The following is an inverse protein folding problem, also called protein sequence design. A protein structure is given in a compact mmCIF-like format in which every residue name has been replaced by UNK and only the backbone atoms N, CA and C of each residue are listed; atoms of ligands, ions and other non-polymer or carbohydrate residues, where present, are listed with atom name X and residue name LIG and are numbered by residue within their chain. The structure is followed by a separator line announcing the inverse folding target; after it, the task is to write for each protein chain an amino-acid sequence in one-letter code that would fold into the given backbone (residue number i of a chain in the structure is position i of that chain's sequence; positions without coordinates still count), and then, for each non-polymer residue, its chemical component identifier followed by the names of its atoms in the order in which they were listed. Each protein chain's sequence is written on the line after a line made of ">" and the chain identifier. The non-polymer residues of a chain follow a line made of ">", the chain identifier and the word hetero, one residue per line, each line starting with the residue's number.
data_IF_177120176954
#
_entry.id   IF_177120176954
#
_cell.length_a   1.000
_cell.length_b   1.000
_cell.length_c   1.000
_cell.angle_alpha   90.00
_cell.angle_beta   90.00
_cell.angle_gamma   90.00
#
_symmetry.space_group_name_H-M   'P 1'
#
loop_
_entity.id
_entity.type
_entity.pdbx_description
1 polymer ?
#
# COMPACT_ATOMS: atom_id res chain seq x y z
N UNK A 1 -18.37 -24.81 85.12
CA UNK A 1 -19.24 -24.88 83.72
C UNK A 1 -18.34 -23.31 82.61
N UNK A 2 -17.32 -24.08 81.86
CA UNK A 2 -17.16 -23.01 81.11
C UNK A 2 -17.19 -23.63 79.80
N UNK A 3 -17.52 -22.84 79.38
CA UNK A 3 -17.96 -22.68 77.72
C UNK A 3 -16.44 -22.26 77.10
N UNK A 4 -16.33 -23.43 75.80
CA UNK A 4 -15.35 -23.12 75.13
C UNK A 4 -15.84 -22.43 73.76
N UNK A 5 -15.93 -21.12 73.00
CA UNK A 5 -16.19 -20.54 72.11
C UNK A 5 -14.93 -21.29 70.90
N UNK A 6 -15.35 -22.29 69.97
CA UNK A 6 -14.50 -22.12 68.86
C UNK A 6 -14.91 -21.11 67.71
N UNK A 7 -14.03 -20.51 67.13
CA UNK A 7 -13.88 -19.50 65.99
C UNK A 7 -13.69 -20.40 65.04
N UNK A 8 -14.83 -20.60 64.17
CA UNK A 8 -14.35 -21.17 62.58
C UNK A 8 -13.74 -20.28 61.85
N UNK A 9 -12.39 -20.11 61.11
CA UNK A 9 -11.51 -19.37 60.76
C UNK A 9 -12.22 -20.02 59.23
N UNK A 10 -13.17 -19.23 58.40
CA UNK A 10 -13.45 -19.41 57.21
C UNK A 10 -12.06 -18.74 56.23
N UNK A 11 -11.27 -19.76 55.36
CA UNK A 11 -10.36 -18.88 54.55
C UNK A 11 -11.64 -18.59 53.65
N UNK A 12 -11.15 -16.86 53.12
CA UNK A 12 -11.57 -16.04 52.17
C UNK A 12 -10.68 -16.25 50.74
N UNK A 13 -11.30 -17.37 49.68
CA UNK A 13 -10.41 -17.84 48.85
C UNK A 13 -10.63 -16.75 47.58
N UNK A 14 -9.62 -15.28 47.78
CA UNK A 14 -9.59 -14.56 46.73
C UNK A 14 -9.46 -15.04 45.23
N UNK A 15 -10.45 -15.13 44.62
CA UNK A 15 -10.45 -15.89 42.91
C UNK A 15 -9.61 -13.80 42.23
N UNK A 16 -8.73 -14.41 42.07
CA UNK A 16 -8.10 -13.14 40.68
C UNK A 16 -8.69 -13.60 39.59
N UNK A 17 -9.82 -13.23 39.44
CA UNK A 17 -10.05 -13.23 37.80
C UNK A 17 -8.89 -12.47 37.67
N UNK A 18 -8.46 -13.12 36.29
CA UNK A 18 -7.14 -11.99 35.43
C UNK A 18 -8.62 -11.85 34.53
N UNK A 19 -8.57 -10.96 34.33
CA UNK A 19 -9.19 -10.24 33.09
C UNK A 19 -7.94 -10.46 32.22
N UNK A 20 -7.96 -11.44 31.61
CA UNK A 20 -7.85 -11.69 29.82
C UNK A 20 -9.16 -10.76 29.26
N UNK A 21 -8.32 -9.44 29.03
CA UNK A 21 -9.28 -8.43 28.24
C UNK A 21 -9.19 -9.20 26.72
N UNK A 22 -10.31 -9.86 26.62
CA UNK A 22 -10.57 -10.18 25.10
C UNK A 22 -10.93 -8.81 24.43
N UNK A 23 -10.11 -8.63 23.94
CA UNK A 23 -9.93 -7.43 22.58
C UNK A 23 -11.81 -7.14 22.00
N UNK A 24 -12.79 -6.78 22.63
CA UNK A 24 -14.08 -7.13 21.92
C UNK A 24 -13.34 -6.64 20.40
N UNK A 25 -13.26 -7.69 18.93
CA UNK A 25 -13.14 -7.25 17.96
C UNK A 25 -14.55 -7.00 17.23
N UNK A 26 -14.48 -5.52 16.87
CA UNK A 26 -15.49 -5.03 16.25
C UNK A 26 -16.81 -5.79 15.64
N UNK A 27 -17.96 -6.58 16.67
CA UNK A 27 -18.85 -6.95 16.80
C UNK A 27 -19.67 -7.02 15.22
N UNK A 28 -19.01 -7.66 14.52
CA UNK A 28 -19.68 -8.25 12.52
C UNK A 28 -18.45 -7.97 11.79
N UNK A 29 -17.63 -7.72 12.03
CA UNK A 29 -16.08 -8.02 11.10
C UNK A 29 -15.74 -6.87 10.42
N UNK A 30 -14.70 -6.90 9.83
CA UNK A 30 -14.62 -5.78 8.41
C UNK A 30 -14.33 -6.62 7.16
N UNK A 31 -15.20 -6.37 5.88
CA UNK A 31 -15.38 -6.25 4.63
C UNK A 31 -13.65 -5.39 3.88
N UNK A 32 -12.87 -5.73 3.72
CA UNK A 32 -11.76 -4.81 2.72
C UNK A 32 -11.71 -5.49 1.26
N UNK A 33 -12.22 -4.25 0.36
CA UNK A 33 -12.38 -4.28 -0.97
C UNK A 33 -11.03 -4.08 -1.76
N UNK A 34 -10.26 -3.12 -0.95
CA UNK A 34 -8.69 -2.63 -1.32
C UNK A 34 -7.62 -3.22 -0.71
N UNK A 35 -6.57 -3.86 -1.96
CA UNK A 35 -5.38 -4.23 -1.44
C UNK A 35 -4.54 -3.93 -0.10
N UNK A 36 -4.49 -2.20 -0.51
CA UNK A 36 -3.77 -1.36 0.33
C UNK A 36 -4.58 -1.32 1.74
N UNK A 37 -5.70 -1.45 1.80
CA UNK A 37 -6.21 -1.17 3.11
C UNK A 37 -6.27 -2.40 4.20
N UNK A 38 -6.35 -3.57 3.07
CA UNK A 38 -6.41 -4.91 3.45
C UNK A 38 -4.88 -5.37 3.75
N UNK A 39 -3.74 -4.88 3.44
CA UNK A 39 -2.43 -4.79 4.19
C UNK A 39 -2.33 -3.83 5.57
N UNK A 40 -3.14 -2.54 5.27
CA UNK A 40 -3.08 -1.99 6.49
C UNK A 40 -3.49 -2.48 8.09
N UNK A 41 -4.50 -3.14 7.64
CA UNK A 41 -5.63 -3.58 8.53
C UNK A 41 -4.83 -4.78 9.46
N UNK A 42 -4.51 -5.56 8.38
CA UNK A 42 -3.35 -6.78 8.85
C UNK A 42 -1.78 -5.84 9.80
N UNK A 43 -1.52 -4.96 9.05
CA UNK A 43 0.16 -4.68 9.45
C UNK A 43 -0.31 -3.75 10.73
N UNK A 44 -1.74 -3.17 11.20
CA UNK A 44 -2.11 -2.61 12.68
C UNK A 44 -2.16 -3.94 13.72
N UNK A 45 -2.45 -5.04 12.97
CA UNK A 45 -2.09 -6.36 13.73
C UNK A 45 -3.64 -6.56 14.29
N UNK A 46 -4.51 -6.38 13.24
CA UNK A 46 -6.16 -6.21 13.64
C UNK A 46 -6.13 -7.50 12.34
N UNK A 47 -5.79 -8.11 11.60
CA UNK A 47 -6.48 -9.15 10.56
C UNK A 47 -7.06 -10.45 11.19
N UNK A 48 -7.63 -10.30 12.02
CA UNK A 48 -8.66 -10.90 13.23
C UNK A 48 -10.15 -10.55 12.76
N UNK A 49 -10.09 -9.30 12.35
CA UNK A 49 -11.24 -8.65 12.34
C UNK A 49 -11.77 -8.71 10.86
N UNK A 50 -10.50 -9.14 9.96
CA UNK A 50 -11.16 -9.26 8.40
C UNK A 50 -12.16 -10.32 8.70
N UNK A 51 -13.20 -10.50 7.64
CA UNK A 51 -14.17 -11.67 7.58
C UNK A 51 -14.27 -12.14 6.14
N UNK A 52 -14.11 -11.04 5.16
CA UNK A 52 -13.95 -11.27 3.75
C UNK A 52 -13.33 -9.87 3.42
N UNK A 53 -12.52 -10.54 2.15
CA UNK A 53 -11.60 -9.66 1.12
C UNK A 53 -12.27 -9.13 -0.17
N UNK A 54 -11.84 -8.38 -1.22
CA UNK A 54 -11.38 -8.14 -2.43
C UNK A 54 -10.91 -9.76 -3.17
N UNK A 55 -10.89 -10.20 -4.91
CA UNK A 55 -9.84 -10.78 -5.34
C UNK A 55 -8.81 -10.05 -5.12
N UNK A 56 -8.65 -9.16 -5.73
CA UNK A 56 -7.50 -8.33 -5.29
C UNK A 56 -6.81 -8.26 -4.35
N UNK A 57 -7.31 -8.23 -3.03
CA UNK A 57 -6.45 -8.14 -1.84
C UNK A 57 -5.60 -10.06 -2.02
N UNK A 58 -4.41 -9.99 -1.98
CA UNK A 58 -3.44 -11.21 -2.26
C UNK A 58 -2.41 -10.85 -1.49
N UNK A 59 -2.18 -10.10 -0.28
CA UNK A 59 -0.77 -9.97 0.60
C UNK A 59 -2.20 -9.25 1.84
N UNK A 60 -1.18 -9.51 3.42
CA UNK A 60 -0.46 -10.66 3.69
C UNK A 60 -0.58 -12.28 3.06
N UNK A 61 -0.07 -13.01 2.56
CA UNK A 61 -0.59 -15.06 1.92
C UNK A 61 -1.41 -15.04 2.93
N UNK A 62 -1.81 -15.17 4.13
CA UNK A 62 -2.83 -15.67 5.37
C UNK A 62 -4.70 -14.75 4.78
N UNK A 63 -4.36 -13.63 4.52
CA UNK A 63 -5.68 -13.30 3.95
C UNK A 63 -6.17 -14.13 2.66
N UNK A 64 -5.46 -14.66 1.94
CA UNK A 64 -6.41 -15.66 0.91
C UNK A 64 -7.25 -16.46 1.36
N UNK A 65 -6.97 -16.92 2.37
CA UNK A 65 -8.36 -17.60 3.10
C UNK A 65 -9.17 -17.58 3.10
N UNK A 66 -9.46 -15.81 3.26
CA UNK A 66 -10.53 -15.30 3.28
C UNK A 66 -11.66 -15.65 2.43
N UNK A 67 -12.71 -15.63 2.85
CA UNK A 67 -13.92 -15.47 1.43
C UNK A 67 -13.26 -14.34 0.74
N UNK A 68 -14.28 -14.21 -0.60
CA UNK A 68 -14.26 -13.02 -1.52
C UNK A 68 -15.31 -12.33 -1.18
N UNK A 69 -15.43 -11.11 -0.92
CA UNK A 69 -16.72 -10.28 -1.26
C UNK A 69 -17.09 -9.04 -2.61
N UNK A 70 -16.25 -9.59 -3.51
CA UNK A 70 -16.03 -8.71 -4.62
C UNK A 70 -14.72 -8.55 -5.33
N UNK A 71 -14.94 -7.88 -6.31
CA UNK A 71 -13.44 -7.57 -7.42
C UNK A 71 -13.42 -5.98 -6.39
N UNK A 72 -12.00 -5.68 -6.67
CA UNK A 72 -11.62 -4.28 -6.37
C UNK A 72 -12.40 -3.05 -6.83
N UNK A 73 -12.77 -1.97 -6.02
CA UNK A 73 -13.88 -1.28 -6.05
C UNK A 73 -15.49 -1.64 -6.55
N UNK A 74 -15.45 -2.99 -6.62
CA UNK A 74 -16.82 -3.60 -7.13
C UNK A 74 -17.34 -4.86 -6.30
N UNK A 75 -18.24 -4.28 -5.36
CA UNK A 75 -19.14 -4.87 -3.88
C UNK A 75 -19.60 -6.09 -4.72
N UNK A 76 -19.38 -7.13 -4.20
CA UNK A 76 -20.85 -8.61 -3.95
C UNK A 76 -21.92 -8.26 -3.05
N UNK A 77 -22.77 -7.19 -3.34
CA UNK A 77 -23.62 -6.48 -2.30
C UNK A 77 -24.13 -8.03 -1.74
N UNK A 78 -24.88 -8.64 -2.25
CA UNK A 78 -25.81 -9.82 -1.60
C UNK A 78 -24.87 -10.54 -0.65
N UNK A 79 -23.51 -11.12 -1.06
CA UNK A 79 -22.67 -11.74 -0.15
C UNK A 79 -22.40 -10.75 0.80
N UNK A 80 -22.00 -9.73 1.07
CA UNK A 80 -21.97 -8.52 2.13
C UNK A 80 -22.48 -8.60 2.68
N UNK A 81 -24.12 -8.47 2.72
CA UNK A 81 -25.33 -8.44 3.45
C UNK A 81 -25.55 -9.56 4.07
N UNK A 82 -25.30 -10.81 3.23
CA UNK A 82 -25.40 -12.12 4.45
C UNK A 82 -24.03 -12.10 5.30
N UNK A 83 -23.21 -12.14 5.22
CA UNK A 83 -22.29 -11.83 6.40
C UNK A 83 -22.27 -10.71 7.12
N UNK A 84 -23.25 -10.05 7.07
CA UNK A 84 -23.47 -9.02 8.23
C UNK A 84 -22.16 -8.33 8.53
N UNK A 85 -21.48 -7.83 7.87
CA UNK A 85 -20.11 -6.58 9.05
C UNK A 85 -20.49 -5.93 9.25
N UNK A 86 -19.55 -5.32 10.80
CA UNK A 86 -19.82 -4.26 10.90
C UNK A 86 -19.73 -2.97 9.98
N UNK A 87 -18.00 -3.34 9.65
CA UNK A 87 -17.43 -2.38 8.56
C UNK A 87 -17.10 -3.10 6.70
N UNK A 88 -17.47 -2.20 6.21
CA UNK A 88 -16.93 -2.68 4.46
C UNK A 88 -15.78 -0.83 4.43
N UNK A 89 -14.64 -1.01 3.63
CA UNK A 89 -14.17 -0.30 3.52
C UNK A 89 -13.42 -0.61 2.04
N UNK A 90 -13.07 0.71 1.45
CA UNK A 90 -12.44 0.43 0.22
C UNK A 90 -11.92 1.70 -0.19
N UNK A 91 -11.10 2.16 -1.10
CA UNK A 91 -10.70 3.69 -1.80
C UNK A 91 -11.92 4.03 -2.60
N UNK A 92 -12.77 3.83 -3.03
CA UNK A 92 -13.74 4.28 -3.63
C UNK A 92 -14.79 3.14 -4.42
N UNK A 93 -16.01 3.09 -4.86
CA UNK A 93 -16.78 1.90 -5.81
C UNK A 93 -16.94 2.79 -6.67
N UNK A 94 -16.63 1.38 -7.85
CA UNK A 94 -16.86 1.72 -9.18
C UNK A 94 -18.78 2.63 -9.36
N UNK A 95 -19.70 1.68 -8.61
CA UNK A 95 -20.75 2.48 -8.64
C UNK A 95 -21.40 2.78 -7.30
N UNK A 96 -21.37 4.06 -7.02
CA UNK A 96 -21.12 4.92 -5.96
C UNK A 96 -22.92 4.31 -5.01
N UNK A 97 -23.39 4.49 -5.93
CA UNK A 97 -25.27 3.59 -5.41
C UNK A 97 -24.95 2.29 -3.83
N UNK A 98 -24.00 1.65 -4.46
CA UNK A 98 -23.62 0.04 -3.82
C UNK A 98 -23.30 1.05 -2.16
N UNK A 99 -22.64 1.65 -1.83
CA UNK A 99 -22.35 2.34 -0.64
C UNK A 99 -23.24 2.93 -0.04
N UNK A 100 -24.54 3.30 -0.48
CA UNK A 100 -25.56 3.71 -0.09
C UNK A 100 -26.51 2.36 0.35
N UNK A 101 -26.56 1.50 -0.63
CA UNK A 101 -27.53 0.02 -0.63
C UNK A 101 -27.07 -0.68 0.63
N UNK A 102 -25.64 -0.17 0.96
CA UNK A 102 -24.80 -1.36 2.58
C UNK A 102 -25.02 0.01 3.77
N UNK A 103 -25.57 1.04 3.66
CA UNK A 103 -25.94 1.75 4.61
C UNK A 103 -26.78 2.10 4.80
N UNK A 104 -27.82 1.75 3.89
CA UNK A 104 -29.14 1.43 4.06
C UNK A 104 -29.36 0.04 4.83
N UNK A 105 -28.68 -0.56 4.13
CA UNK A 105 -28.98 -2.45 5.13
C UNK A 105 -27.73 -2.41 6.84
N UNK A 106 -27.64 -0.82 7.32
CA UNK A 106 -27.13 -1.00 8.41
C UNK A 106 -25.85 -1.16 8.36
N UNK A 107 -24.82 -1.32 7.54
CA UNK A 107 -23.62 -1.42 7.17
C UNK A 107 -22.69 -0.04 7.33
N UNK A 108 -21.87 0.43 8.15
CA UNK A 108 -20.55 0.93 8.44
C UNK A 108 -19.82 1.07 6.72
N UNK A 109 -20.04 2.43 5.94
CA UNK A 109 -18.96 1.90 5.14
C UNK A 109 -18.16 3.16 4.81
N UNK A 110 -16.69 2.69 5.13
CA UNK A 110 -15.65 4.09 4.68
C UNK A 110 -15.32 4.04 3.54
N UNK A 111 -15.43 5.05 2.58
CA UNK A 111 -14.91 5.34 1.28
C UNK A 111 -14.00 6.79 1.50
N UNK A 112 -13.03 6.05 0.87
CA UNK A 112 -11.34 7.71 1.03
C UNK A 112 -10.63 7.48 -0.08
N UNK A 113 -10.44 8.10 -1.09
CA UNK A 113 -8.90 7.65 -1.73
C UNK A 113 -7.34 7.42 -0.74
N UNK A 114 -7.20 6.82 -1.93
CA UNK A 114 -5.75 6.18 -1.25
C UNK A 114 -4.63 6.27 -2.44
N UNK A 115 -4.18 7.18 -2.92
CA UNK A 115 -3.38 7.20 -3.99
C UNK A 115 -2.11 8.17 -3.77
N UNK A 116 -1.41 8.26 -2.33
CA UNK A 116 -0.15 9.19 -1.75
C UNK A 116 -0.15 8.90 -0.34
N UNK A 117 1.06 9.13 -0.22
CA UNK A 117 1.17 9.44 1.23
C UNK A 117 0.40 10.25 2.34
N UNK A 118 -0.33 11.06 1.66
CA UNK A 118 -1.19 12.06 2.53
C UNK A 118 -2.23 11.25 2.73
N UNK A 119 -2.85 10.38 1.90
CA UNK A 119 -3.96 9.37 2.07
C UNK A 119 -4.07 8.57 2.74
N UNK A 120 -2.76 7.61 2.89
CA UNK A 120 -2.34 6.70 3.52
C UNK A 120 -2.11 6.97 5.07
N UNK A 121 -1.53 8.34 5.46
CA UNK A 121 -1.43 8.72 7.01
C UNK A 121 -3.09 9.20 7.08
N UNK A 122 -3.85 9.50 6.33
CA UNK A 122 -5.56 9.30 6.77
C UNK A 122 -6.02 8.22 7.15
N UNK A 123 -5.57 7.18 6.04
CA UNK A 123 -6.04 5.92 6.72
C UNK A 123 -5.40 5.50 7.69
N UNK A 124 -4.38 5.90 7.56
CA UNK A 124 -3.66 4.96 9.33
C UNK A 124 -4.55 5.67 10.35
N UNK A 125 -4.75 6.97 10.58
CA UNK A 125 -5.21 7.67 11.72
C UNK A 125 -7.25 7.21 11.81
N UNK A 126 -7.50 6.89 10.52
CA UNK A 126 -9.27 6.72 10.19
C UNK A 126 -9.23 5.14 10.79
N UNK A 127 -7.94 4.01 10.23
CA UNK A 127 -8.08 2.57 10.96
C UNK A 127 -7.75 2.78 12.56
N UNK A 128 -6.84 2.80 12.63
CA UNK A 128 -6.81 3.10 14.29
C UNK A 128 -7.70 3.41 15.16
N UNK A 129 -8.62 4.16 14.85
CA UNK A 129 -10.29 4.46 15.65
C UNK A 129 -11.34 3.85 15.23
N UNK A 130 -11.41 3.32 14.02
CA UNK A 130 -12.32 2.22 13.69
C UNK A 130 -12.22 0.66 13.95
N UNK A 131 -10.60 0.07 14.25
CA UNK A 131 -10.14 -0.59 14.76
C UNK A 131 -9.81 -0.93 16.14
N UNK A 132 -10.08 0.55 16.74
CA UNK A 132 -9.63 0.51 18.91
C UNK A 132 -8.66 -0.11 18.17
N UNK A 133 -7.01 0.48 17.67
CA UNK A 133 -6.03 0.19 17.78
C UNK A 133 -5.21 2.00 17.34
N UNK A 134 -5.19 2.61 18.44
CA UNK A 134 -4.73 4.44 18.34
C UNK A 134 -3.32 4.13 18.73
N UNK A 135 -2.77 2.93 19.41
CA UNK A 135 -1.27 3.35 19.43
C UNK A 135 -0.70 2.76 18.71
N UNK A 136 -0.95 1.31 17.68
CA UNK A 136 -0.34 0.96 16.56
C UNK A 136 -0.38 1.80 15.96
N UNK A 137 -1.93 2.80 15.28
CA UNK A 137 -1.82 3.74 14.62
C UNK A 137 -0.79 4.78 14.32
N UNK A 138 -0.56 5.17 15.94
CA UNK A 138 0.44 6.33 15.94
C UNK A 138 1.57 6.07 15.43
N UNK A 139 2.19 4.44 16.29
CA UNK A 139 3.39 4.39 15.85
C UNK A 139 3.53 4.02 14.55
N UNK A 140 2.73 3.71 13.26
CA UNK A 140 2.91 3.63 12.42
C UNK A 140 2.92 4.70 11.27
N UNK A 141 2.12 5.86 11.90
CA UNK A 141 2.48 7.43 11.55
C UNK A 141 3.59 7.68 11.79
N UNK A 142 4.35 7.51 13.15
CA UNK A 142 5.59 8.15 13.57
C UNK A 142 6.74 6.90 12.43
N UNK A 143 6.73 6.30 12.04
CA UNK A 143 7.19 5.13 10.82
C UNK A 143 7.58 5.58 9.92
N UNK A 144 6.16 5.34 9.55
CA UNK A 144 5.48 6.46 8.00
C UNK A 144 6.62 7.70 7.69
N UNK A 145 6.44 8.82 8.99
CA UNK A 145 7.14 10.04 8.60
C UNK A 145 8.38 10.26 8.73
N UNK A 146 9.02 9.27 9.41
CA UNK A 146 10.09 9.02 9.85
C UNK A 146 11.81 8.22 8.14
N UNK A 147 10.30 7.63 7.71
CA UNK A 147 10.78 6.67 6.47
C UNK A 147 11.12 7.89 5.29
N UNK A 148 10.13 8.61 5.22
CA UNK A 148 9.79 9.93 4.48
C UNK A 148 10.78 10.84 4.25
N UNK A 149 11.12 11.10 5.88
CA UNK A 149 12.16 11.90 6.05
C UNK A 149 13.79 11.70 5.88
N UNK A 150 14.02 10.18 6.19
CA UNK A 150 15.30 9.43 5.39
C UNK A 150 15.34 9.73 4.15
N UNK A 151 14.54 9.11 3.62
CA UNK A 151 14.59 9.21 1.74
C UNK A 151 14.70 11.07 1.66
N UNK A 152 14.38 11.88 1.99
CA UNK A 152 14.61 12.87 1.54
C UNK A 152 15.64 13.72 2.07
N UNK A 153 16.26 13.06 3.45
CA UNK A 153 17.62 13.63 3.62
C UNK A 153 18.37 12.71 2.73
N UNK A 154 18.56 11.64 2.34
CA UNK A 154 19.51 10.95 1.19
C UNK A 154 19.55 11.98 0.17
N UNK A 155 18.60 12.08 -0.49
CA UNK A 155 17.73 12.87 -1.76
C UNK A 155 18.53 14.36 -1.75
N UNK A 156 18.74 14.80 -0.97
CA UNK A 156 19.48 16.53 -0.08
C UNK A 156 20.97 16.36 0.07
N UNK A 157 21.10 15.41 0.35
CA UNK A 157 22.85 14.54 0.35
C UNK A 157 23.57 14.41 -0.75
N UNK A 158 22.74 13.59 -2.09
CA UNK A 158 22.95 12.97 -3.18
C UNK A 158 23.23 14.26 -3.96
N UNK A 159 24.52 14.07 -4.66
CA UNK A 159 25.10 15.19 -5.49
C UNK A 159 25.10 14.93 -7.11
N UNK A 160 24.42 13.69 -7.85
CA UNK A 160 23.14 13.07 -8.52
C UNK A 160 22.32 14.09 -8.74
N UNK A 161 22.39 14.74 -10.13
CA UNK A 161 20.46 14.89 -10.55
C UNK A 161 19.73 13.59 -10.68
N UNK A 162 18.40 14.05 -10.42
CA UNK A 162 17.63 13.09 -10.58
C UNK A 162 17.13 12.25 -12.22
N UNK A 163 17.40 10.74 -11.80
CA UNK A 163 17.19 10.31 -13.15
C UNK A 163 16.22 10.63 -13.78
N UNK A 164 15.66 11.11 -15.02
CA UNK A 164 14.68 11.06 -15.99
C UNK A 164 14.04 9.70 -15.54
N UNK A 165 12.99 9.53 -15.45
CA UNK A 165 11.83 7.84 -15.24
C UNK A 165 10.65 8.14 -16.62
N UNK A 166 10.63 7.51 -16.95
CA UNK A 166 8.98 6.93 -17.82
C UNK A 166 8.20 5.81 -16.56
N UNK A 167 7.24 5.85 -16.33
CA UNK A 167 6.12 4.60 -15.78
C UNK A 167 5.34 3.69 -16.60
N UNK A 168 5.70 2.88 -16.77
CA UNK A 168 4.87 1.99 -17.79
C UNK A 168 3.69 1.44 -17.20
N UNK A 169 2.96 1.73 -16.79
CA UNK A 169 1.94 1.24 -16.14
C UNK A 169 0.86 -0.21 -17.20
N UNK A 170 0.84 0.65 -18.32
CA UNK A 170 0.09 -0.80 -19.46
C UNK A 170 1.04 -0.42 -20.59
N UNK A 171 0.96 -1.22 -21.62
CA UNK A 171 1.30 -0.79 -23.04
C UNK A 171 0.83 -1.01 -24.19
N UNK A 172 0.07 -1.50 -24.01
CA UNK A 172 -1.15 -1.45 -25.02
C UNK A 172 -2.83 -0.83 -25.06
N UNK A 173 -3.08 0.31 -24.60
CA UNK A 173 -2.92 1.63 -25.17
C UNK A 173 -1.34 1.83 -24.10
N UNK A 174 -0.75 2.59 -24.30
CA UNK A 174 0.49 3.02 -23.26
C UNK A 174 0.05 3.77 -22.68
N UNK A 175 -0.28 3.56 -21.30
CA UNK A 175 -0.72 4.16 -19.77
C UNK A 175 0.40 4.29 -19.11
N UNK A 176 0.93 5.32 -18.90
CA UNK A 176 1.84 5.86 -18.23
C UNK A 176 1.06 6.36 -16.35
N UNK A 177 2.41 6.27 -15.19
CA UNK A 177 1.92 7.07 -14.46
C UNK A 177 2.08 8.98 -14.57
N UNK A 178 1.36 9.47 -14.36
CA UNK A 178 1.34 11.19 -14.13
C UNK A 178 1.95 11.66 -13.13
N UNK A 179 2.21 12.98 -13.28
CA UNK A 179 2.22 14.01 -12.58
C UNK A 179 1.23 13.77 -11.25
N UNK A 180 1.75 13.64 -9.82
CA UNK A 180 1.18 13.51 -8.33
C UNK A 180 0.59 12.17 -8.11
N UNK A 181 0.77 11.18 -9.11
CA UNK A 181 0.47 9.68 -9.00
C UNK A 181 1.27 9.19 -8.26
N UNK A 182 0.74 7.95 -7.03
CA UNK A 182 2.04 7.43 -6.28
C UNK A 182 3.23 6.65 -6.98
N UNK A 183 3.59 6.18 -8.26
CA UNK A 183 4.80 5.63 -8.65
C UNK A 183 5.46 7.31 -9.17
N UNK A 184 4.73 8.11 -9.21
CA UNK A 184 5.68 9.58 -9.12
C UNK A 184 6.07 10.15 -7.73
N UNK A 185 5.25 9.79 -6.81
CA UNK A 185 5.41 10.07 -5.50
C UNK A 185 6.84 9.04 -4.93
N UNK A 186 6.75 7.82 -4.79
CA UNK A 186 7.39 7.02 -4.82
C UNK A 186 8.74 6.72 -5.28
N UNK A 187 8.73 7.39 -7.06
CA UNK A 187 9.93 7.58 -8.08
C UNK A 187 10.80 8.19 -6.98
N UNK A 188 10.14 10.21 -7.01
CA UNK A 188 10.56 11.21 -6.41
C UNK A 188 11.91 10.38 -5.17
N UNK A 189 11.34 9.87 -4.10
CA UNK A 189 11.78 9.66 -3.24
C UNK A 189 12.69 8.50 -3.31
N UNK A 190 12.79 7.96 -4.71
CA UNK A 190 13.49 6.81 -5.32
C UNK A 190 14.70 7.54 -5.70
N UNK A 191 14.82 9.47 -6.02
CA UNK A 191 16.05 9.91 -7.03
C UNK A 191 15.68 9.72 -8.40
N UNK A 192 14.29 9.73 -8.92
CA UNK A 192 14.00 9.86 -9.95
C UNK A 192 12.97 11.22 -10.40
N UNK A 193 12.53 11.49 -11.38
CA UNK A 193 12.37 12.50 -12.05
C UNK A 193 11.38 12.08 -13.11
N UNK A 194 9.41 12.11 -12.69
CA UNK A 194 9.02 11.53 -13.48
C UNK A 194 8.85 12.48 -15.57
N UNK A 195 9.03 12.19 -16.62
CA UNK A 195 9.15 12.71 -17.91
C UNK A 195 7.60 13.79 -18.15
N UNK A 196 6.35 12.69 -17.65
CA UNK A 196 5.26 13.56 -17.51
C UNK A 196 4.76 14.18 -16.30
N UNK A 197 4.95 15.32 -16.78
CA UNK A 197 4.88 16.44 -15.46
C UNK A 197 3.83 17.11 -15.69
N UNK A 198 2.37 17.15 -16.48
CA UNK A 198 1.64 18.16 -16.10
C UNK A 198 0.38 17.02 -16.63
N UNK A 199 0.24 16.03 -16.55
CA UNK A 199 -0.91 15.14 -16.73
C UNK A 199 -0.95 14.28 -15.13
N UNK A 200 -2.11 14.43 -14.78
CA UNK A 200 -2.48 13.82 -13.65
C UNK A 200 -2.87 12.09 -13.54
N UNK A 201 -2.75 11.57 -12.69
CA UNK A 201 -3.15 10.02 -12.87
C UNK A 201 -2.72 9.12 -13.44
N UNK A 202 -3.17 8.16 -14.66
CA UNK A 202 -2.83 7.57 -15.26
C UNK A 202 -3.18 8.03 -17.04
N UNK A 203 -2.68 9.10 -17.33
CA UNK A 203 -2.78 9.12 -18.91
C UNK A 203 -1.78 8.41 -19.85
N UNK A 204 -3.11 8.21 -21.05
CA UNK A 204 -2.52 7.67 -22.68
C UNK A 204 -1.80 8.18 -22.55
N UNK A 205 -0.02 7.87 -23.38
CA UNK A 205 0.83 8.84 -23.75
C UNK A 205 1.03 8.19 -25.55
N UNK A 206 1.80 8.51 -26.34
CA UNK A 206 2.53 8.37 -27.86
C UNK A 206 3.72 7.71 -27.43
N UNK A 207 4.57 7.10 -27.84
CA UNK A 207 5.40 7.00 -28.18
C UNK A 207 6.35 7.35 -28.80
N UNK A 208 6.41 8.53 -29.30
CA UNK A 208 6.53 9.60 -30.21
C UNK A 208 6.98 10.86 -28.82
N UNK A 209 6.21 10.75 -28.10
CA UNK A 209 6.21 11.21 -26.66
C UNK A 209 8.11 10.94 -26.17
N UNK A 210 7.50 9.86 -25.87
CA UNK A 210 8.62 9.16 -25.42
C UNK A 210 10.18 9.02 -25.54
N UNK A 211 10.17 9.01 -27.66
CA UNK A 211 11.41 9.29 -27.59
C UNK A 211 12.44 10.25 -27.97
N UNK A 212 10.69 11.43 -28.26
CA UNK A 212 11.23 12.59 -27.70
C UNK A 212 11.65 13.59 -26.29
N UNK A 213 11.66 12.40 -25.05
CA UNK A 213 11.75 12.75 -23.91
C UNK A 213 13.09 12.30 -23.24
N UNK A 214 13.51 10.97 -24.07
CA UNK A 214 14.18 10.62 -23.68
C UNK A 214 14.64 10.19 -22.39
N UNK A 215 13.97 9.16 -21.72
CA UNK A 215 13.81 9.04 -20.36
C UNK A 215 15.29 8.43 -20.64
N UNK A 216 16.09 8.37 -18.83
CA UNK A 216 17.53 8.26 -18.53
C UNK A 216 16.84 6.32 -18.13
N UNK A 217 15.40 5.86 -18.01
CA UNK A 217 15.24 4.94 -17.14
C UNK A 217 13.82 4.66 -17.26
N UNK A 218 13.34 3.18 -17.35
CA UNK A 218 11.79 2.71 -17.80
C UNK A 218 12.12 2.01 -16.62
N UNK A 219 10.72 2.32 -15.38
CA UNK A 219 10.06 1.43 -14.56
C UNK A 219 9.16 1.17 -15.39
N UNK A 220 9.11 -0.40 -15.25
CA UNK A 220 7.91 -1.77 -16.26
C UNK A 220 7.17 -2.34 -14.82
N UNK A 221 5.92 -1.68 -15.04
CA UNK A 221 5.14 -2.33 -13.84
C UNK A 221 3.89 -3.25 -14.92
N UNK A 222 3.89 -3.11 -16.86
CA UNK A 222 3.20 -4.07 -17.68
C UNK A 222 3.31 -5.46 -17.17
N UNK A 223 2.12 -6.38 -16.68
CA UNK A 223 1.98 -7.82 -16.76
C UNK A 223 2.13 -8.54 -18.53
N UNK A 224 2.76 -9.27 -18.03
CA UNK A 224 2.25 -10.24 -19.51
C UNK A 224 2.55 -9.77 -21.30
N UNK A 225 3.28 -8.59 -21.01
CA UNK A 225 3.75 -7.92 -21.87
C UNK A 225 5.44 -7.46 -21.79
N UNK A 226 5.99 -7.89 -22.91
CA UNK A 226 7.28 -7.82 -23.49
C UNK A 226 7.90 -6.37 -24.27
N UNK A 227 8.69 -5.21 -23.68
CA UNK A 227 8.71 -4.65 -24.84
C UNK A 227 9.77 -4.86 -25.81
N UNK A 228 10.74 -6.31 -25.36
CA UNK A 228 11.68 -6.94 -25.76
C UNK A 228 10.61 -7.55 -27.34
N UNK A 229 9.65 -7.79 -27.48
CA UNK A 229 8.79 -8.50 -28.56
C UNK A 229 8.26 -7.56 -29.21
N UNK A 230 8.16 -6.14 -28.85
CA UNK A 230 7.86 -5.07 -29.52
C UNK A 230 8.46 -4.46 -30.16
N UNK A 231 9.00 -4.27 -31.66
CA UNK A 231 10.02 -3.57 -32.39
C UNK A 231 9.64 -1.76 -31.92
N UNK A 232 8.58 -1.50 -31.53
CA UNK A 232 8.54 -0.31 -31.47
C UNK A 232 8.96 1.08 -30.14
N UNK A 233 9.57 0.04 -29.28
CA UNK A 233 10.42 0.00 -27.86
C UNK A 233 11.67 0.65 -28.22
N UNK A 234 12.35 -0.66 -29.36
CA UNK A 234 13.53 -0.39 -29.98
C UNK A 234 14.09 0.47 -30.25
N UNK A 235 13.75 1.65 -30.88
CA UNK A 235 14.06 2.93 -31.15
C UNK A 235 14.52 3.71 -29.24
N UNK A 236 14.28 3.53 -28.37
CA UNK A 236 14.49 4.11 -27.15
C UNK A 236 15.62 4.03 -26.33
N UNK A 237 16.35 5.09 -26.43
CA UNK A 237 18.05 4.66 -25.26
C UNK A 237 18.12 3.84 -24.11
N UNK A 238 17.00 4.07 -23.47
CA UNK A 238 16.90 3.49 -21.82
C UNK A 238 16.59 1.65 -22.46
N UNK A 239 15.56 1.69 -23.32
CA UNK A 239 15.65 0.33 -23.86
C UNK A 239 16.94 -0.29 -24.52
N UNK A 240 17.47 0.26 -25.36
CA UNK A 240 19.22 -0.15 -26.15
C UNK A 240 20.00 -0.36 -25.26
N UNK A 241 20.01 0.18 -23.99
CA UNK A 241 21.06 0.62 -23.20
C UNK A 241 20.65 -0.66 -22.14
N UNK A 242 19.87 -1.57 -21.89
CA UNK A 242 19.33 -2.63 -21.13
C UNK A 242 18.84 -1.50 -19.42
N UNK A 243 18.12 -0.67 -19.52
CA UNK A 243 17.64 0.39 -18.68
C UNK A 243 16.31 0.17 -18.12
N UNK A 244 15.31 -0.93 -18.55
CA UNK A 244 14.37 -1.06 -18.23
C UNK A 244 14.17 -2.15 -16.87
N UNK A 245 13.70 -1.39 -15.91
CA UNK A 245 13.99 -1.88 -14.53
C UNK A 245 12.22 -2.64 -14.23
N UNK A 246 12.20 -3.86 -14.11
CA UNK A 246 10.71 -4.14 -13.39
C UNK A 246 10.85 -4.81 -12.18
N UNK A 247 10.22 -3.57 -11.22
CA UNK A 247 10.21 -4.25 -10.00
C UNK A 247 9.68 -6.05 -9.37
N UNK A 248 10.62 -6.28 -8.29
CA UNK A 248 10.46 -7.91 -7.71
C UNK A 248 9.27 -7.50 -7.21
N UNK A 249 8.57 -5.97 -6.45
CA UNK A 249 7.65 -6.62 -5.96
C UNK A 249 6.67 -5.20 -6.31
N UNK A 250 5.90 -4.78 -7.79
CA UNK A 250 5.77 -3.52 -8.03
C UNK A 250 4.13 -3.52 -7.07
N UNK A 251 3.71 -4.07 -6.62
CA UNK A 251 2.37 -3.66 -6.08
C UNK A 251 2.81 -3.03 -4.50
N UNK A 252 3.75 -3.23 -4.23
CA UNK A 252 4.86 -2.22 -2.68
C UNK A 252 4.63 -0.68 -3.72
N UNK A 253 5.04 -0.70 -4.95
CA UNK A 253 4.98 0.70 -5.45
C UNK A 253 3.92 1.16 -6.32
N UNK A 254 3.01 0.74 -6.30
CA UNK A 254 1.47 0.76 -6.79
C UNK A 254 0.37 1.09 -5.82
N UNK A 255 0.97 0.59 -4.36
CA UNK A 255 -0.37 0.49 -3.36
C UNK A 255 -0.23 1.12 -2.17
N UNK A 256 -0.64 2.35 -1.85
CA UNK A 256 -0.01 3.33 -0.86
C UNK A 256 -0.01 2.07 0.30
N UNK A 257 0.20 1.34 0.94
CA UNK A 257 0.58 0.42 1.80
C UNK A 257 1.90 0.64 2.75
N UNK A 258 2.02 -0.33 4.24
CA UNK A 258 2.84 -0.24 5.03
C UNK A 258 4.27 -0.84 3.59
N UNK A 259 3.97 -2.10 2.81
CA UNK A 259 5.24 -2.15 2.31
C UNK A 259 5.60 -1.13 1.22
N UNK A 260 5.00 0.27 1.02
CA UNK A 260 5.58 0.94 -0.15
C UNK A 260 6.74 1.68 0.56
N UNK A 261 7.23 1.74 1.89
CA UNK A 261 8.68 2.02 1.85
C UNK A 261 9.81 1.18 1.60
N UNK A 262 9.46 -0.22 1.74
CA UNK A 262 10.67 -1.25 1.30
C UNK A 262 10.28 -1.02 0.40
N UNK A 263 9.66 -1.11 -1.07
CA UNK A 263 9.27 -0.39 -1.91
C UNK A 263 10.61 0.29 -2.84
N UNK A 264 10.39 1.47 -2.16
CA UNK A 264 11.17 3.10 -2.47
C UNK A 264 12.69 2.11 -2.42
N UNK A 265 12.99 1.49 -0.70
CA UNK A 265 14.26 1.18 -0.68
C UNK A 265 14.39 -0.04 -1.99
N UNK A 266 13.72 -0.99 -2.40
CA UNK A 266 14.49 -2.03 -3.39
C UNK A 266 14.34 -1.27 -4.38
N UNK A 267 13.56 -0.04 -5.11
CA UNK A 267 13.96 0.62 -6.01
C UNK A 267 14.74 1.50 -6.05
N UNK A 268 15.41 2.15 -5.25
CA UNK A 268 16.64 3.09 -4.82
C UNK A 268 18.16 1.65 -5.46
N UNK A 269 18.32 0.50 -4.97
CA UNK A 269 18.73 -0.59 -4.74
C UNK A 269 19.19 -0.75 -5.74
N UNK A 270 18.12 -1.57 -6.85
CA UNK A 270 18.00 -2.02 -7.70
C UNK A 270 18.65 -0.41 -9.16
N UNK A 271 18.45 0.48 -8.88
CA UNK A 271 18.59 2.10 -9.60
C UNK A 271 20.37 1.86 -9.25
N UNK A 272 20.78 1.88 -8.41
CA UNK A 272 22.01 2.21 -8.20
C UNK A 272 23.08 0.90 -8.61
N UNK A 273 22.28 -0.15 -8.32
CA UNK A 273 23.01 -1.44 -9.54
C UNK A 273 23.10 -1.15 -11.06
N UNK A 274 21.95 -0.50 -11.48
CA UNK A 274 21.88 0.31 -13.13
C UNK A 274 22.78 0.81 -13.38
N UNK A 275 22.42 2.03 -12.45
CA UNK A 275 23.57 3.19 -12.41
C UNK A 275 24.98 3.68 -11.54
N UNK A 276 26.14 2.28 -11.68
CA UNK A 276 26.71 2.89 -10.41
C UNK A 276 27.48 3.98 -10.80
N UNK A 277 27.82 4.75 -9.01
CA UNK A 277 28.86 6.13 -9.11
C UNK A 277 29.75 5.74 -10.40
N UNK A 278 30.33 7.00 -11.14
CA UNK A 278 31.69 6.90 -11.35
C UNK A 278 32.69 6.44 -11.18
N UNK A 279 33.41 5.77 -10.59
CA UNK A 279 34.46 5.33 -10.14
C UNK A 279 35.23 6.55 -10.55
N UNK A 280 35.83 7.30 -9.67
CA UNK A 280 37.22 8.56 -9.84
C UNK A 280 38.28 7.32 -10.59
N UNK A 281 38.71 8.00 -11.45
CA UNK A 281 39.96 7.61 -12.48
C UNK A 281 41.27 7.28 -11.24
N UNK A 282 41.45 6.05 -11.45
CA UNK A 282 42.40 5.38 -10.94
C UNK A 282 43.69 6.35 -10.83
N UNK A 283 44.24 7.64 -9.57
CA UNK A 283 45.35 8.23 -10.46
C UNK A 283 46.74 6.76 -10.53
N UNK A 284 47.12 6.66 -11.90
CA UNK A 284 47.93 5.94 -12.33
C UNK A 284 49.27 6.19 -11.61
N UNK A 285 49.95 5.47 -10.96
CA UNK A 285 51.35 5.73 -9.90
C UNK A 285 51.86 6.67 -10.91
#
# INVERSE_FOLDING_TARGET
>A
MRRLFRFLILPVVLLLAACSGEKESAAGGVVSLSPALTELVCHLGREDCLVARSTACDWPESVKSLPTAGDFAEPELERILAMKPALVVSNEFVNPKDADALRQAGIAVELHPCDGFDDYREWVARMGRLLDCPDEAESELKRADARIAEFEAELKNAKEKPLRALYVIWDSPLLTAGADSLPDAVGRLAGLENIVKTEKGYPSISLEFVLKEDPDVIVWFAHGKDWKSNPSWHGIRAVQTNRVLIPLDDSALLRPGPRMFDGIADLKADLKKMFPPETAPETAP
#
